data_IF_536650401207
#
_entry.id   IF_536650401207
#
_cell.length_a   1.000
_cell.length_b   1.000
_cell.length_c   1.000
_cell.angle_alpha   90.00
_cell.angle_beta   90.00
_cell.angle_gamma   90.00
#
_symmetry.space_group_name_H-M   'P 1'
#
loop_
_entity.id
_entity.type
_entity.pdbx_description
1 polymer ?
#
# COMPACT_ATOMS: atom_id res chain seq x y z
N UNK A 1 -6.08 -2.30 -3.12
CA UNK A 1 -6.09 -1.72 -2.09
C UNK A 1 -5.14 -2.25 -1.11
N UNK A 2 -4.32 -3.20 -1.12
CA UNK A 2 -3.44 -3.43 -0.37
C UNK A 2 -2.12 -3.06 -0.45
N UNK A 3 -1.95 -2.43 -1.59
CA UNK A 3 -0.52 -1.92 -1.99
C UNK A 3 0.26 -1.65 -1.17
N UNK A 4 1.20 -1.20 -1.00
CA UNK A 4 2.41 -0.79 0.05
C UNK A 4 3.35 0.42 -0.49
N UNK A 5 1.80 1.41 -0.18
CA UNK A 5 1.95 2.86 -0.80
C UNK A 5 2.64 3.66 -0.24
N UNK A 6 2.81 3.24 1.46
CA UNK A 6 3.87 4.08 2.37
C UNK A 6 4.94 3.26 2.68
N UNK A 7 6.00 4.09 1.99
CA UNK A 7 7.39 2.84 2.35
C UNK A 7 7.93 4.00 3.56
N UNK A 8 7.84 3.36 4.90
CA UNK A 8 8.43 4.22 5.92
C UNK A 8 9.97 3.48 6.11
N UNK A 9 11.17 4.30 6.22
CA UNK A 9 12.35 4.11 5.80
C UNK A 9 13.17 5.00 7.37
N UNK A 10 14.84 4.48 8.01
CA UNK A 10 14.93 5.04 8.92
C UNK A 10 15.75 6.33 8.08
N UNK A 11 15.20 7.56 8.68
CA UNK A 11 15.23 8.88 8.38
C UNK A 11 17.04 9.12 8.04
N UNK A 12 18.36 8.46 8.58
CA UNK A 12 19.53 8.43 8.12
C UNK A 12 19.52 7.85 6.96
N UNK A 13 19.01 7.23 6.46
CA UNK A 13 19.01 5.93 5.05
C UNK A 13 18.10 6.39 3.42
N UNK A 14 17.07 7.98 4.19
CA UNK A 14 16.31 8.44 3.02
C UNK A 14 16.88 8.72 1.65
N UNK A 15 17.72 8.99 1.48
CA UNK A 15 18.73 9.40 0.14
C UNK A 15 19.19 8.05 -0.21
N UNK A 16 19.40 6.77 0.49
CA UNK A 16 19.95 5.85 -0.14
C UNK A 16 18.26 5.23 -0.88
N UNK A 17 17.56 4.88 0.25
CA UNK A 17 16.21 4.54 0.03
C UNK A 17 15.63 4.79 -1.38
N UNK A 18 15.80 6.25 -1.68
CA UNK A 18 14.65 7.29 -2.74
C UNK A 18 15.76 6.94 -4.08
N UNK A 19 16.91 6.62 -3.70
CA UNK A 19 17.86 6.01 -4.97
C UNK A 19 17.74 4.65 -5.63
N UNK A 20 17.24 3.76 -4.86
CA UNK A 20 17.07 2.31 -4.61
C UNK A 20 15.69 2.47 -5.37
N UNK A 21 14.61 3.44 -5.44
CA UNK A 21 13.21 3.34 -5.49
C UNK A 21 13.43 3.99 -7.06
N UNK A 22 14.18 4.67 -7.48
CA UNK A 22 14.40 5.23 -8.69
C UNK A 22 14.97 5.02 -9.59
N UNK A 23 16.00 3.96 -9.22
CA UNK A 23 16.36 2.73 -10.13
C UNK A 23 15.76 1.81 -10.59
N UNK A 24 14.95 1.26 -9.41
CA UNK A 24 13.32 0.34 -9.55
C UNK A 24 12.78 0.63 -10.47
N UNK A 25 12.34 1.93 -10.87
CA UNK A 25 11.69 2.47 -11.67
C UNK A 25 12.09 2.33 -13.05
N UNK A 26 13.42 2.60 -13.62
CA UNK A 26 13.94 2.20 -14.80
C UNK A 26 13.56 0.83 -15.34
N UNK A 27 13.36 -0.12 -14.93
CA UNK A 27 12.63 -1.65 -15.10
C UNK A 27 11.32 -1.77 -15.03
N UNK A 28 10.68 -0.69 -15.15
CA UNK A 28 9.21 -0.43 -15.49
C UNK A 28 8.76 -0.21 -16.81
N UNK A 29 8.28 -0.80 -17.13
CA UNK A 29 7.66 -0.28 -18.62
C UNK A 29 6.24 -0.15 -18.24
N UNK A 30 5.77 1.00 -18.77
CA UNK A 30 4.66 1.44 -18.89
C UNK A 30 4.24 1.49 -20.75
N UNK A 31 2.68 0.80 -20.63
CA UNK A 31 2.25 0.69 -21.99
C UNK A 31 1.57 0.21 -22.36
N UNK A 32 0.87 -0.19 -23.48
CA UNK A 32 -0.13 -1.01 -23.84
C UNK A 32 -1.01 -2.68 -23.48
N UNK A 33 -1.73 -2.96 -22.82
CA UNK A 33 -1.80 -4.07 -21.78
C UNK A 33 -1.61 -5.32 -22.59
N UNK A 34 -1.91 -5.14 -24.27
CA UNK A 34 -1.55 -6.07 -25.12
C UNK A 34 -0.25 -6.64 -25.91
N UNK A 35 0.68 -5.63 -25.12
CA UNK A 35 2.04 -5.68 -25.41
C UNK A 35 2.69 -6.60 -24.11
N UNK A 36 3.39 -7.54 -24.54
CA UNK A 36 4.47 -8.61 -24.08
C UNK A 36 5.79 -7.81 -23.14
N UNK A 37 5.87 -6.49 -23.55
CA UNK A 37 7.13 -5.81 -22.59
C UNK A 37 6.60 -4.92 -21.77
N UNK A 38 5.07 -4.86 -21.19
CA UNK A 38 4.54 -4.47 -20.71
C UNK A 38 4.63 -4.53 -19.24
N UNK A 39 5.08 -3.72 -18.47
CA UNK A 39 4.98 -4.34 -17.01
C UNK A 39 3.57 -3.86 -16.22
N UNK A 40 2.80 -2.58 -16.84
CA UNK A 40 1.98 -1.78 -15.97
C UNK A 40 1.09 -0.94 -16.55
N UNK A 41 0.01 -1.17 -17.16
CA UNK A 41 -0.85 -0.69 -18.21
C UNK A 41 -1.61 0.50 -17.18
N UNK A 42 -2.63 1.09 -18.34
CA UNK A 42 -3.39 2.55 -17.89
C UNK A 42 -4.42 2.19 -16.85
N UNK A 43 -4.17 2.96 -15.87
CA UNK A 43 -5.53 2.99 -14.87
C UNK A 43 -6.94 2.99 -15.18
N UNK A 44 -8.17 2.59 -14.94
CA UNK A 44 -9.28 2.25 -15.53
C UNK A 44 -10.35 3.25 -16.04
N UNK A 45 -9.73 4.69 -15.91
CA UNK A 45 -10.64 5.63 -16.34
C UNK A 45 -9.99 7.05 -16.10
N UNK A 46 -10.51 7.83 -16.71
CA UNK A 46 -10.42 9.55 -17.10
C UNK A 46 -10.56 9.71 -15.72
N UNK A 47 -11.82 9.55 -14.82
CA UNK A 47 -12.14 9.92 -13.42
C UNK A 47 -10.50 9.83 -12.43
N UNK A 48 -10.28 8.13 -12.71
CA UNK A 48 -9.29 7.72 -11.89
C UNK A 48 -7.79 8.45 -12.39
N UNK A 49 -7.59 8.74 -13.23
CA UNK A 49 -6.63 9.62 -14.15
C UNK A 49 -6.59 10.60 -13.17
N UNK A 50 -7.76 11.75 -13.50
CA UNK A 50 -7.43 13.07 -13.12
C UNK A 50 -7.42 13.00 -11.59
N UNK A 51 -8.05 12.19 -10.58
CA UNK A 51 -7.87 12.43 -9.31
C UNK A 51 -6.30 11.76 -8.80
N UNK A 52 -6.03 10.93 -9.85
CA UNK A 52 -4.08 10.28 -9.37
C UNK A 52 -3.24 11.64 -9.54
N UNK A 53 -3.13 12.60 -11.31
CA UNK A 53 -2.69 13.61 -10.99
C UNK A 53 -3.22 14.77 -10.29
N UNK A 54 -4.89 15.05 -9.58
CA UNK A 54 -4.46 16.09 -8.57
C UNK A 54 -3.42 15.68 -7.33
N UNK A 55 -3.90 14.60 -6.99
CA UNK A 55 -3.06 13.86 -5.81
C UNK A 55 -1.67 14.36 -5.85
N UNK A 56 -1.16 13.58 -6.94
CA UNK A 56 0.38 14.10 -7.17
C UNK A 56 0.60 15.79 -7.10
N UNK A 57 0.07 16.53 -8.51
CA UNK A 57 -0.39 18.01 -7.51
C UNK A 57 0.04 18.44 -6.19
N UNK A 58 -0.76 17.59 -5.72
CA UNK A 58 -1.25 18.02 -4.27
C UNK A 58 0.10 17.54 -3.61
N UNK A 59 1.24 16.52 -3.77
CA UNK A 59 2.28 16.15 -3.24
C UNK A 59 2.91 17.22 -3.63
N UNK A 60 3.50 17.55 -4.51
CA UNK A 60 4.34 18.62 -5.31
C UNK A 60 4.24 19.83 -4.50
N UNK A 61 2.81 20.21 -4.33
CA UNK A 61 2.30 21.83 -3.51
C UNK A 61 2.60 21.82 -2.18
N UNK A 62 2.41 20.22 -1.22
CA UNK A 62 2.76 20.56 0.18
C UNK A 62 4.09 20.49 0.41
N UNK A 63 5.30 20.31 -0.51
CA UNK A 63 6.53 20.41 -0.53
C UNK A 63 7.33 19.24 -0.60
N UNK A 64 6.84 17.89 -0.87
CA UNK A 64 7.46 16.41 -1.02
C UNK A 64 8.59 16.51 -2.16
N UNK A 65 9.21 15.61 -1.93
CA UNK A 65 10.35 15.85 -2.84
C UNK A 65 10.07 14.74 -3.75
N UNK A 66 9.57 15.25 -5.18
CA UNK A 66 9.44 14.39 -6.43
C UNK A 66 10.88 13.49 -6.70
N UNK A 67 10.90 12.43 -6.54
CA UNK A 67 12.07 11.69 -7.18
C UNK A 67 12.45 11.21 -8.38
N UNK A 68 11.31 11.01 -8.96
CA UNK A 68 10.75 10.36 -10.17
C UNK A 68 9.28 10.40 -10.82
N UNK A 69 9.06 10.32 -12.02
CA UNK A 69 7.43 10.39 -12.39
C UNK A 69 6.94 11.57 -12.63
N UNK A 70 6.13 12.17 -12.11
CA UNK A 70 5.42 13.36 -11.65
C UNK A 70 3.59 13.29 -12.58
N UNK A 71 3.21 14.56 -12.98
CA UNK A 71 2.22 14.75 -13.63
C UNK A 71 2.13 14.54 -15.32
N UNK A 72 1.28 14.24 -15.68
CA UNK A 72 0.99 13.61 -17.11
C UNK A 72 1.01 12.34 -17.23
N UNK A 73 1.26 12.41 -18.89
CA UNK A 73 1.20 10.78 -19.28
C UNK A 73 3.17 10.76 -19.55
N UNK A 74 3.27 9.33 -19.21
CA UNK A 74 4.52 9.06 -19.90
C UNK A 74 4.73 9.54 -21.87
N UNK A 75 5.86 9.43 -21.69
CA UNK A 75 6.21 10.17 -23.50
C UNK A 75 6.05 9.22 -24.73
N UNK A 76 5.05 9.28 -25.27
CA UNK A 76 4.64 8.65 -26.54
C UNK A 76 3.33 7.64 -26.19
N UNK A 77 2.97 8.35 -24.77
CA UNK A 77 1.69 7.54 -24.33
C UNK A 77 0.41 8.01 -25.02
N UNK A 78 0.24 9.05 -25.86
CA UNK A 78 -0.64 10.62 -25.74
C UNK A 78 -2.37 9.85 -25.55
N UNK A 79 -2.75 8.70 -25.73
CA UNK A 79 -4.23 8.39 -25.32
C UNK A 79 -3.65 7.21 -24.88
N UNK A 80 -5.22 7.23 -23.91
CA UNK A 80 -5.40 6.10 -22.73
C UNK A 80 -5.21 7.12 -21.46
N UNK A 81 -5.15 6.47 -20.29
CA UNK A 81 -5.02 6.88 -19.00
C UNK A 81 -3.60 6.10 -18.45
N UNK A 82 -2.52 6.26 -18.71
CA UNK A 82 -1.25 6.21 -18.32
C UNK A 82 -0.81 6.83 -17.62
N UNK A 83 -0.24 6.59 -16.13
CA UNK A 83 -0.14 7.65 -15.36
C UNK A 83 1.23 7.00 -15.14
N UNK A 84 2.53 8.25 -14.72
CA UNK A 84 3.52 7.67 -14.46
C UNK A 84 4.00 7.06 -13.48
N UNK A 85 5.05 6.54 -12.94
CA UNK A 85 5.42 5.46 -12.02
C UNK A 85 6.01 7.22 -11.18
N UNK A 86 5.71 6.83 -9.98
CA UNK A 86 5.74 8.24 -9.11
C UNK A 86 6.08 8.09 -7.78
N UNK A 87 7.16 8.89 -7.48
CA UNK A 87 8.24 8.19 -6.23
C UNK A 87 7.94 9.73 -5.44
N UNK A 88 7.76 10.11 -4.41
CA UNK A 88 7.78 10.81 -3.08
C UNK A 88 8.99 10.07 -2.30
N UNK A 89 9.42 11.54 -1.92
CA UNK A 89 10.41 11.56 -0.33
C UNK A 89 10.24 12.52 0.10
N UNK A 90 10.68 12.71 1.56
CA UNK A 90 10.22 13.19 2.60
C UNK A 90 9.22 14.08 2.87
N UNK A 91 8.54 13.11 2.66
CA UNK A 91 7.20 12.97 2.90
C UNK A 91 6.74 12.79 4.53
N UNK A 92 5.94 13.91 4.84
CA UNK A 92 5.79 13.98 6.48
C UNK A 92 3.59 13.43 6.57
N UNK A 93 3.51 12.56 7.52
CA UNK A 93 3.10 11.50 7.90
C UNK A 93 1.15 12.77 7.41
N UNK A 94 1.62 14.16 7.68
CA UNK A 94 0.01 14.52 7.74
C UNK A 94 0.02 15.33 6.17
N UNK A 95 0.85 15.03 5.05
CA UNK A 95 0.77 15.05 4.28
C UNK A 95 -0.79 14.47 3.53
N UNK A 96 -1.30 15.12 2.30
CA UNK A 96 -2.41 14.31 2.11
C UNK A 96 -2.09 13.17 1.10
N UNK A 97 -0.97 13.07 0.42
CA UNK A 97 -0.28 11.70 -0.03
C UNK A 97 -0.24 10.78 0.96
N UNK A 98 0.20 11.19 2.34
CA UNK A 98 0.02 9.74 3.19
C UNK A 98 -1.00 9.63 3.81
N UNK A 99 -2.27 10.36 3.92
CA UNK A 99 -3.41 10.33 4.17
C UNK A 99 -4.33 9.36 3.82
N UNK A 100 -4.62 9.57 1.98
CA UNK A 100 -5.57 9.63 1.27
C UNK A 100 -4.60 8.31 0.65
N UNK A 101 -5.91 7.58 -0.02
CA UNK A 101 -5.33 6.40 -1.31
C UNK A 101 -5.18 6.69 -2.42
N UNK A 102 -4.53 6.85 -2.95
CA UNK A 102 -4.18 7.68 -4.49
C UNK A 102 -4.68 6.47 -5.55
N UNK A 103 -4.82 4.92 -5.19
CA UNK A 103 -5.18 4.04 -6.37
C UNK A 103 -4.32 4.00 -7.40
N UNK A 104 -3.65 4.71 -7.83
CA UNK A 104 -2.21 4.53 -8.94
C UNK A 104 -1.04 4.13 -8.27
N UNK A 105 -0.07 4.82 -9.76
CA UNK A 105 1.15 3.77 -9.19
C UNK A 105 2.19 4.83 -8.74
N UNK A 106 1.71 5.62 -7.19
CA UNK A 106 2.02 6.45 -6.61
C UNK A 106 2.92 6.08 -5.15
N UNK A 107 4.13 5.79 -4.98
CA UNK A 107 4.78 5.53 -3.77
C UNK A 107 5.37 7.07 -2.79
N UNK A 108 4.74 6.77 -1.89
CA UNK A 108 5.28 8.10 -0.92
C UNK A 108 6.47 7.36 0.75
N UNK A 109 7.60 8.17 0.06
CA UNK A 109 8.73 7.63 1.60
C UNK A 109 8.38 8.59 2.46
N UNK A 110 8.38 7.92 3.73
CA UNK A 110 8.17 8.90 4.67
C UNK A 110 9.59 8.06 6.21
N UNK A 111 10.33 9.33 6.60
CA UNK A 111 11.65 9.03 7.47
C UNK A 111 11.17 8.64 8.81
N UNK A 112 11.66 8.28 9.86
CA UNK A 112 11.26 7.47 11.12
C UNK A 112 12.51 7.07 11.80
N UNK A 113 12.59 7.89 12.98
CA UNK A 113 14.35 7.76 13.72
C UNK A 113 14.36 6.76 14.52
N UNK A 114 13.22 5.91 15.05
CA UNK A 114 13.26 4.54 15.69
C UNK A 114 12.03 3.37 15.58
N UNK A 115 11.82 2.08 16.13
CA UNK A 115 10.96 1.01 15.89
C UNK A 115 9.91 1.63 16.46
N UNK A 116 10.00 2.62 17.77
CA UNK A 116 8.73 3.30 18.14
C UNK A 116 7.79 4.10 17.29
N UNK A 117 9.06 5.22 16.97
CA UNK A 117 8.62 5.83 15.70
C UNK A 117 7.91 5.21 14.93
N UNK A 118 8.55 4.42 13.99
CA UNK A 118 8.14 3.75 12.93
C UNK A 118 6.74 3.10 13.21
N UNK A 119 6.15 2.46 14.07
CA UNK A 119 5.15 2.12 14.65
C UNK A 119 4.07 2.92 14.78
N UNK A 120 4.51 4.20 15.65
CA UNK A 120 3.86 5.29 15.80
C UNK A 120 3.11 5.34 14.42
N UNK A 121 4.00 5.70 13.15
CA UNK A 121 3.79 6.44 12.29
C UNK A 121 2.74 5.61 11.14
N UNK A 122 3.17 4.23 11.28
CA UNK A 122 2.69 2.94 10.59
C UNK A 122 0.85 2.90 10.90
N UNK A 123 0.93 3.16 12.04
CA UNK A 123 -0.54 2.75 13.06
C UNK A 123 -1.68 4.45 13.08
N UNK A 124 -0.82 5.38 12.39
CA UNK A 124 -1.59 6.59 12.23
C UNK A 124 -1.84 6.53 10.71
N UNK A 125 -2.95 6.12 10.75
CA UNK A 125 -3.78 6.39 9.47
C UNK A 125 -5.40 6.39 9.88
N UNK A 126 -5.97 6.14 9.12
CA UNK A 126 -7.76 5.52 9.40
C UNK A 126 -7.78 4.30 8.59
N UNK A 127 -7.33 3.43 7.97
CA UNK A 127 -6.99 2.28 7.69
C UNK A 127 -5.97 1.49 7.91
N UNK A 128 -6.39 0.06 7.71
CA UNK A 128 -5.12 -0.94 8.49
C UNK A 128 -5.92 -2.23 7.63
N UNK A 129 -5.20 -2.58 6.21
CA UNK A 129 -5.93 -3.44 5.63
C UNK A 129 -4.74 -4.79 5.55
N UNK A 130 -3.60 -4.04 5.08
CA UNK A 130 -2.38 -4.91 4.77
C UNK A 130 -1.07 -3.70 5.49
N UNK A 131 0.14 -4.53 5.85
CA UNK A 131 1.43 -4.08 6.43
C UNK A 131 2.54 -5.14 5.79
N UNK A 132 3.39 -4.28 5.60
CA UNK A 132 4.93 -4.85 4.92
C UNK A 132 6.10 -4.86 5.94
N UNK A 133 6.96 -5.42 6.33
CA UNK A 133 8.28 -5.39 7.03
C UNK A 133 9.36 -6.31 6.56
N UNK A 134 10.34 -5.46 6.47
CA UNK A 134 11.57 -6.13 6.10
C UNK A 134 12.69 -5.81 7.03
N UNK A 135 13.56 -7.04 7.55
CA UNK A 135 14.61 -6.84 8.71
C UNK A 135 14.97 -8.21 9.01
N UNK A 136 15.53 -7.91 10.17
CA UNK A 136 15.98 -9.51 11.16
C UNK A 136 14.44 -10.25 11.42
N UNK A 137 14.29 -11.24 11.43
CA UNK A 137 12.88 -12.24 11.38
C UNK A 137 12.45 -11.94 12.97
N UNK A 138 13.17 -11.55 13.95
CA UNK A 138 12.70 -11.93 15.20
C UNK A 138 11.99 -10.10 15.55
N UNK A 139 12.90 -9.49 14.59
CA UNK A 139 12.75 -7.89 14.89
C UNK A 139 11.09 -7.43 13.98
N UNK A 140 11.55 -7.83 13.02
CA UNK A 140 10.18 -7.84 11.62
C UNK A 140 8.92 -8.21 12.35
N UNK A 141 9.13 -9.67 12.79
CA UNK A 141 8.25 -10.33 13.59
C UNK A 141 7.57 -9.32 15.16
N UNK A 142 7.97 -9.25 15.73
CA UNK A 142 8.13 -8.41 16.99
C UNK A 142 7.39 -7.13 16.82
N UNK A 143 7.50 -6.23 15.67
CA UNK A 143 7.16 -4.74 15.15
C UNK A 143 6.38 -5.41 14.26
N UNK A 144 5.92 -6.53 13.62
CA UNK A 144 4.73 -6.80 12.93
C UNK A 144 3.17 -6.87 13.77
N UNK A 145 3.32 -7.65 14.82
CA UNK A 145 2.36 -7.59 16.31
C UNK A 145 1.62 -6.33 16.63
N UNK A 146 2.58 -5.21 16.12
CA UNK A 146 1.85 -3.93 16.80
C UNK A 146 1.74 -3.11 15.94
N UNK A 147 1.64 -3.84 14.36
CA UNK A 147 0.74 -2.61 13.26
C UNK A 147 -0.72 -3.27 13.52
N UNK A 148 -1.48 -2.38 13.46
CA UNK A 148 -2.95 -2.77 13.64
C UNK A 148 -3.50 -3.06 12.20
N UNK A 149 -3.10 -3.98 11.41
CA UNK A 149 -3.88 -3.92 10.50
C UNK A 149 -4.06 -5.44 10.06
N UNK A 150 -4.89 -6.04 9.07
CA UNK A 150 -5.68 -7.12 9.13
C UNK A 150 -4.50 -8.39 8.82
N UNK A 151 -3.53 -8.21 7.61
CA UNK A 151 -2.06 -8.69 6.93
C UNK A 151 -0.96 -8.20 7.25
N UNK A 152 0.17 -8.67 7.66
CA UNK A 152 1.31 -8.41 7.70
C UNK A 152 2.40 -9.36 7.14
N UNK A 153 3.10 -8.64 6.12
CA UNK A 153 3.73 -9.45 5.07
C UNK A 153 5.13 -9.28 5.89
N UNK A 154 5.98 -10.52 6.32
CA UNK A 154 7.41 -10.67 7.03
C UNK A 154 8.44 -10.80 5.31
N UNK A 155 9.22 -10.15 5.25
CA UNK A 155 10.74 -10.22 4.08
C UNK A 155 9.98 -10.89 3.08
N UNK A 156 8.56 -10.48 2.71
CA UNK A 156 8.77 -10.75 1.11
C UNK A 156 7.89 -12.00 1.05
N UNK A 157 6.97 -12.43 1.69
CA UNK A 157 6.12 -13.28 2.23
C UNK A 157 4.57 -13.27 1.49
N UNK A 158 4.49 -13.91 0.35
CA UNK A 158 3.57 -13.62 -0.54
C UNK A 158 2.48 -14.01 0.12
N UNK A 159 1.20 -13.74 -0.78
CA UNK A 159 -0.41 -14.13 -0.29
C UNK A 159 -0.65 -15.49 0.03
N UNK A 160 -1.48 -16.27 1.20
CA UNK A 160 -1.52 -17.40 1.51
C UNK A 160 -3.03 -17.21 1.52
N UNK A 161 -3.86 -18.00 0.29
CA UNK A 161 -5.02 -18.06 0.44
C UNK A 161 -5.93 -18.74 1.35
N UNK A 162 -5.54 -19.86 2.31
CA UNK A 162 -6.09 -19.98 3.46
C UNK A 162 -5.90 -19.24 4.37
N UNK A 163 -5.41 -18.35 4.63
CA UNK A 163 -5.05 -17.07 5.69
C UNK A 163 -6.15 -16.05 6.03
N UNK A 164 -6.84 -15.48 6.78
CA UNK A 164 -7.88 -14.56 6.53
C UNK A 164 -7.21 -13.06 6.06
N UNK A 165 -8.05 -12.73 5.08
CA UNK A 165 -8.05 -11.10 4.46
C UNK A 165 -8.92 -10.51 4.29
N UNK A 166 -8.87 -9.67 5.06
CA UNK A 166 -9.65 -8.21 5.71
C UNK A 166 -9.04 -7.09 6.43
N UNK A 167 -9.66 -5.82 6.55
CA UNK A 167 -9.04 -5.00 7.36
C UNK A 167 -9.10 -5.07 8.83
N UNK A 168 -8.83 -3.53 9.33
CA UNK A 168 -9.28 -3.17 10.79
C UNK A 168 -9.66 -1.65 10.41
N UNK A 169 -10.41 -1.04 11.29
CA UNK A 169 -10.93 0.49 10.61
C UNK A 169 -11.41 0.88 9.47
N UNK A 170 -11.30 2.08 8.74
CA UNK A 170 -11.90 1.84 7.56
C UNK A 170 -11.55 1.22 6.32
N UNK A 171 -10.77 0.20 6.32
CA UNK A 171 -10.44 -0.80 5.63
C UNK A 171 -11.32 -1.87 5.56
N UNK A 172 -12.53 -1.69 6.19
CA UNK A 172 -13.93 -2.81 6.36
C UNK A 172 -13.85 -3.38 7.51
N UNK A 173 -14.97 -4.37 7.11
CA UNK A 173 -15.46 -5.65 8.44
C UNK A 173 -15.62 -7.13 8.28
N UNK A 174 -15.60 -8.10 8.55
CA UNK A 174 -15.40 -9.31 8.51
C UNK A 174 -14.23 -9.77 7.41
N UNK A 175 -14.10 -11.09 7.33
CA UNK A 175 -12.77 -11.74 6.42
C UNK A 175 -13.14 -12.79 5.60
N UNK A 176 -12.54 -12.53 4.76
CA UNK A 176 -12.34 -13.54 3.36
C UNK A 176 -11.08 -14.22 3.41
N UNK A 177 -11.52 -15.39 2.15
CA UNK A 177 -10.75 -16.58 2.18
C UNK A 177 -10.86 -17.50 3.53
N UNK A 178 -9.54 -18.58 3.85
CA UNK A 178 -9.63 -19.53 4.53
C UNK A 178 -10.88 -20.07 4.73
N UNK A 179 -10.84 -20.36 6.37
CA UNK A 179 -12.60 -20.97 6.71
C UNK A 179 -12.76 -19.67 7.71
N UNK A 180 -12.33 -18.73 7.72
CA UNK A 180 -13.11 -17.69 8.31
C UNK A 180 -14.06 -17.03 7.37
N UNK A 181 -13.72 -16.88 5.96
CA UNK A 181 -14.37 -16.12 4.87
C UNK A 181 -15.35 -17.34 4.28
N UNK A 182 -15.57 -18.90 4.62
CA UNK A 182 -16.57 -19.76 4.54
C UNK A 182 -17.62 -19.44 5.64
N UNK A 183 -16.94 -19.31 6.88
CA UNK A 183 -18.07 -18.68 8.10
C UNK A 183 -18.56 -17.08 8.24
N UNK A 184 -18.15 -16.47 7.30
CA UNK A 184 -19.25 -15.42 7.11
C UNK A 184 -20.29 -15.34 6.23
N UNK A 185 -20.56 -16.91 5.45
CA UNK A 185 -21.72 -17.34 4.78
C UNK A 185 -22.40 -18.30 5.77
N UNK A 186 -21.98 -18.91 6.59
CA UNK A 186 -23.19 -19.86 7.92
C UNK A 186 -23.92 -18.49 9.01
N UNK A 187 -24.95 -19.14 9.38
CA UNK A 187 -25.51 -18.67 10.21
C UNK A 187 -25.42 -19.82 11.32
N UNK A 188 -25.28 -19.27 12.68
CA UNK A 188 -24.43 -20.08 14.19
C UNK A 188 -25.84 -20.02 14.89
N UNK A 189 -26.47 -21.29 15.37
CA UNK A 189 -27.52 -21.77 15.87
C UNK A 189 -27.26 -22.55 16.82
N UNK A 190 -27.67 -22.54 18.33
CA UNK A 190 -27.53 -22.77 19.14
C UNK A 190 -28.91 -23.77 19.97
N UNK A 191 -29.23 -25.02 20.12
CA UNK A 191 -29.80 -25.73 20.50
C UNK A 191 -29.74 -25.98 21.78
N UNK A 192 -30.88 -25.28 22.68
CA UNK A 192 -30.68 -25.79 24.02
C UNK A 192 -31.80 -26.54 24.56
N UNK A 193 -31.25 -27.79 25.92
CA UNK A 193 -32.03 -28.94 26.15
C UNK A 193 -31.71 -29.97 25.23
N UNK A 194 -30.92 -29.90 24.43
CA UNK A 194 -30.70 -30.76 23.26
C UNK A 194 -30.79 -32.51 23.97
N UNK A 195 -30.24 -32.36 24.79
CA UNK A 195 -30.00 -33.99 26.10
C UNK A 195 -31.15 -34.09 27.02
N UNK A 196 -31.69 -34.79 27.16
CA UNK A 196 -32.19 -35.71 28.11
C UNK A 196 -31.75 -35.83 29.16
N UNK A 197 -32.07 -35.65 30.95
CA UNK A 197 -31.41 -35.47 31.46
C UNK A 197 -31.46 -37.46 32.14
#
# INVERSE_FOLDING_TARGET
CNAATRMLVPASRMGEAASIARAAMDDIVVGPPDSDATTIGPVVSETQWNKIQDLIQTGIDEGATLECGGLGRPDGLDKGYFVRPTVFSNVTNDMTIAREEIFGPVLVMIGYDDDEDAVRIANDTAYGLSGYISGSHDRATAIARRIRTGQMHVNGAGPDFNAPFGGYRMSGNGREWGEEGLEEFLEVKAILGYATA
#
